data_IF_871725914924
#
_entry.id   IF_871725914924
#
_cell.length_a   1.000
_cell.length_b   1.000
_cell.length_c   1.000
_cell.angle_alpha   90.00
_cell.angle_beta   90.00
_cell.angle_gamma   90.00
#
_symmetry.space_group_name_H-M   'P 1'
#
loop_
_entity.id
_entity.type
_entity.pdbx_description
1 polymer ?
#
# COMPACT_ATOMS: atom_id res chain seq x y z
N UNK A 1 -1.34 4.93 20.00
CA UNK A 1 -0.67 3.89 20.25
C UNK A 1 -1.38 1.98 19.83
N UNK A 2 -2.14 1.76 20.48
CA UNK A 2 -2.76 0.58 20.91
C UNK A 2 -2.36 -0.41 19.08
N UNK A 3 -2.96 0.73 17.96
CA UNK A 3 -2.71 0.39 16.52
C UNK A 3 -1.32 -0.25 16.22
N UNK A 4 -0.04 0.27 17.13
CA UNK A 4 0.78 0.12 16.26
C UNK A 4 1.50 -1.11 17.48
N UNK A 5 0.96 -1.56 18.37
CA UNK A 5 1.45 -2.81 18.66
C UNK A 5 0.70 -3.69 18.55
N UNK A 6 -0.52 -3.33 17.79
CA UNK A 6 -0.91 -5.11 17.05
C UNK A 6 -0.73 -5.35 15.84
N UNK A 7 0.23 -4.27 15.17
CA UNK A 7 1.12 -4.45 13.66
C UNK A 7 2.14 -4.81 13.97
N UNK A 8 3.10 -4.41 15.17
CA UNK A 8 4.11 -5.72 15.67
C UNK A 8 4.07 -6.70 16.01
N UNK A 9 2.90 -7.29 16.77
CA UNK A 9 2.94 -8.89 17.19
C UNK A 9 2.75 -9.36 15.56
N UNK A 10 2.00 -8.86 14.91
CA UNK A 10 1.78 -9.33 13.73
C UNK A 10 2.95 -9.21 12.60
N UNK A 11 3.70 -8.56 13.09
CA UNK A 11 5.17 -8.69 11.90
C UNK A 11 5.68 -9.72 12.45
N UNK A 12 5.87 -9.64 14.19
CA UNK A 12 7.25 -10.85 15.10
C UNK A 12 6.18 -12.66 14.60
N UNK A 13 5.18 -12.52 14.11
CA UNK A 13 4.30 -13.79 14.07
C UNK A 13 5.04 -13.88 12.80
N UNK A 14 4.70 -13.31 11.53
CA UNK A 14 5.22 -13.52 10.33
C UNK A 14 6.80 -13.83 9.97
N UNK A 15 7.65 -12.76 10.81
CA UNK A 15 8.81 -13.30 10.83
C UNK A 15 9.31 -14.18 11.68
N UNK A 16 8.45 -14.99 12.70
CA UNK A 16 9.08 -16.62 12.98
C UNK A 16 8.25 -17.28 12.57
N UNK A 17 7.13 -17.10 11.53
CA UNK A 17 6.89 -18.28 10.43
C UNK A 17 7.16 -18.57 9.44
N UNK A 18 8.38 -17.11 8.50
CA UNK A 18 8.81 -17.47 7.64
C UNK A 18 10.51 -18.16 7.81
N UNK A 19 10.78 -17.96 9.48
CA UNK A 19 11.87 -18.45 9.83
C UNK A 19 11.32 -20.12 9.78
N UNK A 20 10.91 -20.34 10.61
CA UNK A 20 10.00 -21.76 10.61
C UNK A 20 9.87 -22.49 9.46
N UNK A 21 9.28 -21.82 8.37
CA UNK A 21 8.90 -21.85 7.02
C UNK A 21 10.44 -22.38 6.16
N UNK A 22 11.26 -21.68 6.20
CA UNK A 22 12.72 -22.20 6.33
C UNK A 22 13.44 -22.84 7.09
N UNK A 23 13.13 -23.57 8.30
CA UNK A 23 13.74 -24.68 9.04
C UNK A 23 13.06 -25.97 8.51
N UNK A 24 11.84 -25.77 8.22
CA UNK A 24 11.54 -26.99 7.78
C UNK A 24 11.84 -27.41 6.35
N UNK A 25 12.00 -25.96 5.42
CA UNK A 25 12.46 -26.12 4.24
C UNK A 25 14.10 -27.41 3.97
N UNK A 26 14.87 -26.67 4.86
CA UNK A 26 16.05 -27.31 5.41
C UNK A 26 16.22 -28.71 5.45
N UNK A 27 15.04 -29.48 5.79
CA UNK A 27 14.18 -30.63 6.81
C UNK A 27 14.01 -31.48 5.89
N UNK A 28 13.58 -31.34 4.23
CA UNK A 28 12.98 -32.37 3.38
C UNK A 28 14.43 -32.94 3.62
N UNK A 29 13.82 -34.46 3.66
CA UNK A 29 15.10 -35.54 3.00
C UNK A 29 14.75 -36.03 1.29
N UNK A 30 15.98 -35.48 0.80
CA UNK A 30 16.28 -35.86 -1.06
C UNK A 30 15.44 -36.26 -1.54
N UNK A 31 14.49 -35.48 -2.45
CA UNK A 31 13.42 -36.11 -3.07
C UNK A 31 14.50 -36.69 -4.27
N UNK A 32 14.22 -38.38 -3.79
CA UNK A 32 14.71 -39.83 -5.07
C UNK A 32 13.80 -39.92 -6.16
N UNK A 33 14.07 -38.65 -6.91
CA UNK A 33 13.25 -38.55 -8.32
C UNK A 33 13.83 -39.91 -9.17
N UNK A 34 13.12 -40.55 -9.27
CA UNK A 34 13.30 -41.93 -9.84
C UNK A 34 12.51 -41.73 -11.56
N UNK A 35 12.33 -40.75 -12.12
CA UNK A 35 11.68 -40.38 -13.29
C UNK A 35 12.31 -39.77 -14.30
N UNK A 36 13.20 -38.71 -14.28
CA UNK A 36 13.83 -38.19 -14.91
C UNK A 36 15.43 -38.27 -14.93
N UNK A 37 15.67 -39.35 -15.93
CA UNK A 37 17.59 -39.95 -16.14
C UNK A 37 18.00 -38.49 -16.18
N UNK A 38 17.74 -37.42 -15.64
CA UNK A 38 19.24 -36.73 -15.12
C UNK A 38 20.23 -37.54 -14.19
N UNK A 39 21.34 -37.49 -15.06
CA UNK A 39 22.64 -38.09 -14.27
C UNK A 39 22.75 -37.29 -12.91
N UNK A 40 23.62 -38.26 -12.12
CA UNK A 40 23.83 -37.34 -10.73
C UNK A 40 25.08 -35.97 -11.03
N UNK A 41 25.61 -35.84 -12.11
CA UNK A 41 25.61 -34.29 -12.70
C UNK A 41 24.65 -33.08 -12.81
N UNK A 42 23.98 -33.46 -11.52
CA UNK A 42 22.68 -32.42 -11.14
C UNK A 42 23.95 -31.51 -10.48
N UNK A 43 23.90 -30.38 -11.71
CA UNK A 43 24.55 -28.87 -11.11
C UNK A 43 24.48 -28.80 -9.47
N UNK A 44 25.03 -28.72 -8.88
CA UNK A 44 24.07 -28.59 -7.71
C UNK A 44 23.99 -26.90 -7.47
N UNK A 45 23.13 -26.47 -7.38
CA UNK A 45 22.68 -24.91 -7.89
C UNK A 45 23.27 -24.58 -5.96
N UNK A 46 24.23 -23.32 -6.78
CA UNK A 46 25.19 -23.07 -5.41
C UNK A 46 23.81 -21.91 -4.76
N UNK A 47 24.43 -22.74 -2.96
CA UNK A 47 23.02 -22.05 -2.30
C UNK A 47 23.22 -20.48 -2.38
N UNK A 48 23.91 -20.05 -2.59
CA UNK A 48 24.13 -18.79 -2.72
C UNK A 48 23.12 -18.47 -3.91
N UNK A 49 22.80 -18.77 -4.60
CA UNK A 49 21.61 -18.45 -6.03
C UNK A 49 20.58 -19.09 -5.90
N UNK A 50 19.97 -19.75 -4.77
CA UNK A 50 19.18 -19.77 -3.76
C UNK A 50 18.89 -18.92 -2.78
N UNK A 51 19.12 -18.58 -2.07
CA UNK A 51 19.38 -17.42 -1.00
C UNK A 51 19.19 -16.08 -1.67
N UNK A 52 19.93 -16.20 -3.24
CA UNK A 52 19.71 -14.80 -3.79
C UNK A 52 18.21 -14.57 -4.41
N UNK A 53 17.82 -15.67 -4.62
CA UNK A 53 16.49 -15.69 -5.13
C UNK A 53 15.39 -15.11 -4.32
N UNK A 54 15.82 -15.94 -2.74
CA UNK A 54 14.68 -15.43 -2.21
C UNK A 54 15.05 -13.88 -1.77
N UNK A 55 16.05 -13.44 -1.14
CA UNK A 55 16.36 -12.23 -1.27
C UNK A 55 15.66 -11.24 -2.32
N UNK A 56 15.59 -11.24 -3.96
CA UNK A 56 15.29 -10.65 -4.28
C UNK A 56 13.58 -10.41 -4.50
N UNK A 57 12.65 -11.93 -4.22
CA UNK A 57 11.48 -11.97 -4.13
C UNK A 57 11.08 -11.40 -2.72
N UNK A 58 11.68 -11.38 -1.71
CA UNK A 58 11.39 -10.85 -0.33
C UNK A 58 11.12 -8.88 -0.79
N UNK A 59 12.40 -8.79 -1.49
CA UNK A 59 12.97 -7.52 -1.37
C UNK A 59 11.50 -7.10 -3.23
N UNK A 60 11.35 -8.19 -3.66
CA UNK A 60 10.18 -7.23 -4.33
C UNK A 60 8.83 -6.91 -3.82
N UNK A 61 8.31 -8.07 -3.18
CA UNK A 61 6.88 -7.72 -2.24
C UNK A 61 7.39 -6.73 -1.18
N UNK A 62 8.58 -6.54 -0.67
CA UNK A 62 8.03 -4.97 0.06
C UNK A 62 8.34 -4.01 -0.23
N UNK A 63 8.88 -3.93 -1.59
CA UNK A 63 8.60 -2.97 -2.79
C UNK A 63 7.59 -2.83 -3.13
N UNK A 64 6.89 -3.73 -3.68
CA UNK A 64 5.57 -3.24 -3.70
C UNK A 64 4.54 -2.85 -2.84
N UNK A 65 4.54 -3.89 -1.38
CA UNK A 65 4.01 -3.27 -0.28
C UNK A 65 4.43 -1.43 0.10
N UNK A 66 5.62 -1.17 -0.04
CA UNK A 66 5.96 0.01 -0.09
C UNK A 66 5.82 1.33 -0.82
N UNK A 67 5.52 0.89 -2.31
CA UNK A 67 4.87 1.57 -2.88
C UNK A 67 3.73 1.93 -3.06
N UNK A 68 2.72 0.93 -2.85
CA UNK A 68 1.20 0.63 -2.65
C UNK A 68 0.74 2.08 -1.19
N UNK A 69 1.48 2.01 -0.46
CA UNK A 69 1.21 2.96 0.98
C UNK A 69 1.75 3.88 0.93
N UNK A 70 2.92 4.15 -0.34
CA UNK A 70 3.01 5.16 -0.75
C UNK A 70 2.21 6.33 -1.39
N UNK A 71 1.58 5.48 -2.75
CA UNK A 71 0.26 6.19 -3.09
C UNK A 71 -0.39 6.68 -2.04
N UNK A 72 -0.87 5.75 -1.23
CA UNK A 72 -2.12 5.95 -0.24
C UNK A 72 -1.66 7.32 0.35
N UNK A 73 -0.37 7.59 0.76
CA UNK A 73 0.28 9.12 2.02
C UNK A 73 0.30 9.84 0.53
N UNK A 74 0.81 9.92 -0.58
CA UNK A 74 1.22 10.89 -1.06
C UNK A 74 2.31 11.19 -1.51
N UNK A 75 3.00 9.84 -1.31
CA UNK A 75 4.56 10.10 -1.58
C UNK A 75 5.04 9.30 -2.98
N UNK A 76 6.08 9.76 -3.42
CA UNK A 76 6.59 9.32 -4.70
C UNK A 76 6.62 7.63 -4.34
N UNK A 77 5.78 7.32 -5.44
CA UNK A 77 5.83 5.68 -5.21
C UNK A 77 7.09 4.55 -5.65
N UNK A 78 8.03 5.26 -6.44
CA UNK A 78 9.20 4.69 -7.07
C UNK A 78 10.19 4.80 -5.93
N UNK A 79 10.59 6.06 -5.05
CA UNK A 79 11.80 6.16 -4.01
C UNK A 79 11.11 4.71 -3.11
N UNK A 80 9.90 5.03 -2.23
CA UNK A 80 9.83 4.27 -1.44
C UNK A 80 9.64 2.44 -1.95
N UNK A 81 9.59 2.34 -2.98
CA UNK A 81 9.69 0.90 -3.91
C UNK A 81 11.01 0.62 -3.90
N UNK A 82 11.96 1.22 -4.00
CA UNK A 82 13.24 0.85 -4.10
C UNK A 82 13.47 0.99 -2.50
N UNK A 83 13.68 1.62 -1.94
CA UNK A 83 13.45 1.99 -0.13
C UNK A 83 12.86 0.33 0.48
N UNK A 84 12.12 -0.14 0.03
CA UNK A 84 11.27 -1.51 0.17
C UNK A 84 12.04 -2.66 -0.28
N UNK A 85 12.54 -2.30 -1.09
CA UNK A 85 13.85 -3.44 -1.96
C UNK A 85 14.95 -3.82 -1.54
N UNK A 86 15.74 -2.42 -0.98
CA UNK A 86 16.95 -2.83 -0.44
C UNK A 86 16.99 -3.10 1.17
N UNK A 87 16.02 -2.28 1.27
CA UNK A 87 15.82 -2.40 3.08
C UNK A 87 14.96 -3.45 3.52
N UNK A 88 14.08 -4.17 2.99
CA UNK A 88 13.34 -4.96 2.87
C UNK A 88 12.26 -4.85 3.72
N UNK A 89 12.52 -5.28 5.61
CA UNK A 89 11.67 -5.56 6.46
C UNK A 89 11.81 -3.93 7.24
N UNK A 90 12.92 -3.44 7.35
CA UNK A 90 13.25 -2.04 8.46
C UNK A 90 12.73 -1.12 7.06
N UNK A 91 12.89 -1.11 5.70
CA UNK A 91 12.36 0.08 4.43
C UNK A 91 11.06 0.20 5.24
N UNK A 92 9.99 -0.96 5.43
CA UNK A 92 8.64 -1.10 5.46
C UNK A 92 8.09 -0.80 6.27
N UNK A 93 8.97 -1.13 7.10
CA UNK A 93 8.39 -0.94 9.20
C UNK A 93 8.73 0.71 8.83
N UNK A 94 9.54 1.39 8.38
CA UNK A 94 10.13 3.01 8.66
C UNK A 94 9.02 3.97 8.02
N UNK A 95 7.96 2.97 6.61
CA UNK A 95 7.31 3.96 5.81
C UNK A 95 5.83 4.12 6.63
N UNK A 96 5.78 3.19 7.66
CA UNK A 96 4.66 2.40 8.97
C UNK A 96 4.45 4.05 9.66
N UNK A 97 5.64 4.33 10.20
CA UNK A 97 5.84 5.93 11.38
C UNK A 97 5.44 7.06 10.56
N UNK A 98 4.94 7.15 8.85
CA UNK A 98 5.12 8.26 8.39
C UNK A 98 3.76 9.15 8.46
N UNK A 99 3.61 9.97 8.70
CA UNK A 99 2.29 10.62 9.07
C UNK A 99 1.84 10.93 7.08
N UNK A 100 0.56 10.43 7.27
CA UNK A 100 -0.32 10.67 6.10
C UNK A 100 -0.06 12.14 5.65
N UNK A 101 0.04 12.54 4.46
CA UNK A 101 0.49 14.06 3.81
C UNK A 101 -1.13 14.31 3.18
N UNK A 102 -1.51 15.04 3.96
CA UNK A 102 -3.00 15.75 3.08
C UNK A 102 -2.11 16.23 1.51
N UNK A 103 -2.20 15.53 0.76
CA UNK A 103 -2.24 16.16 -0.85
C UNK A 103 -3.65 17.03 -0.87
N UNK A 104 -3.02 18.76 -0.68
CA UNK A 104 -3.79 19.61 -1.72
C UNK A 104 -3.30 19.22 -3.40
N UNK A 105 -3.60 19.10 -3.63
CA UNK A 105 -3.63 18.57 -5.12
C UNK A 105 -3.21 20.17 -5.94
N UNK A 106 -2.07 19.88 -6.35
CA UNK A 106 -1.82 21.44 -6.86
C UNK A 106 -2.22 21.24 -8.51
N UNK A 107 -3.04 22.05 -8.99
CA UNK A 107 -3.63 22.56 -9.98
C UNK A 107 -3.87 20.71 -10.76
N UNK A 108 -4.84 20.44 -11.25
CA UNK A 108 -5.14 19.46 -12.19
C UNK A 108 -4.96 17.70 -11.72
N UNK A 109 -5.45 16.85 -12.07
CA UNK A 109 -5.34 15.51 -12.00
C UNK A 109 -5.09 15.05 -13.29
N UNK A 110 -3.55 14.34 -13.49
CA UNK A 110 -3.13 14.17 -14.73
C UNK A 110 -4.36 13.49 -15.71
N UNK A 111 -4.37 13.45 -16.95
CA UNK A 111 -5.36 13.00 -17.79
C UNK A 111 -5.12 11.62 -17.82
N UNK A 112 -6.03 10.35 -17.24
CA UNK A 112 -5.78 8.89 -16.78
C UNK A 112 -5.98 8.85 -15.82
N UNK A 113 -6.00 9.48 -14.76
CA UNK A 113 -5.76 8.82 -13.07
C UNK A 113 -7.16 8.54 -12.52
N UNK A 114 -7.62 7.49 -13.16
CA UNK A 114 -8.81 6.61 -12.17
C UNK A 114 -9.07 6.99 -10.92
N UNK A 115 -10.09 7.41 -10.63
CA UNK A 115 -10.68 7.84 -9.51
C UNK A 115 -9.84 7.31 -8.11
N UNK A 116 -9.13 7.77 -7.26
CA UNK A 116 -9.39 7.57 -6.14
C UNK A 116 -10.34 7.50 -5.18
N UNK A 117 -11.20 7.35 -4.42
CA UNK A 117 -12.20 7.66 -3.95
C UNK A 117 -11.89 8.22 -2.83
N UNK A 118 -11.32 9.25 -2.52
CA UNK A 118 -11.45 10.09 -1.35
C UNK A 118 -12.91 10.17 -0.71
N UNK A 119 -12.81 9.51 0.58
CA UNK A 119 -14.19 9.92 0.99
C UNK A 119 -13.99 10.65 1.97
N UNK A 120 -14.08 12.32 2.29
CA UNK A 120 -13.83 12.92 2.88
C UNK A 120 -15.24 12.98 4.12
N UNK A 121 -14.86 13.33 5.30
CA UNK A 121 -15.78 13.39 6.18
C UNK A 121 -16.62 14.44 5.95
N UNK A 122 -18.00 13.59 6.19
CA UNK A 122 -19.53 14.84 6.29
C UNK A 122 -19.14 16.00 6.95
N UNK A 123 -19.59 17.19 6.87
CA UNK A 123 -19.89 18.71 7.67
C UNK A 123 -20.95 19.16 7.56
N UNK A 124 -21.33 19.31 8.92
CA UNK A 124 -22.74 19.65 9.52
C UNK A 124 -23.00 21.12 8.61
N UNK A 125 -24.67 21.38 7.82
CA UNK A 125 -25.00 22.22 7.83
C UNK A 125 -25.45 23.52 8.63
N UNK A 126 -24.73 24.63 8.35
CA UNK A 126 -24.81 25.76 9.18
C UNK A 126 -26.42 25.92 9.66
N UNK A 127 -27.44 25.76 8.94
CA UNK A 127 -28.56 26.27 8.77
C UNK A 127 -29.73 25.17 9.29
N UNK A 128 -29.41 23.75 9.07
CA UNK A 128 -30.46 22.93 9.53
C UNK A 128 -29.72 21.38 10.27
N UNK A 129 -27.96 21.60 10.52
CA UNK A 129 -27.33 20.49 10.78
C UNK A 129 -26.72 19.08 10.01
N UNK A 130 -27.43 19.04 8.85
CA UNK A 130 -27.84 17.67 7.91
C UNK A 130 -26.58 17.33 7.36
N UNK A 131 -25.35 16.17 7.35
CA UNK A 131 -24.46 16.05 7.38
C UNK A 131 -23.94 16.10 5.27
N UNK A 132 -23.41 16.88 4.99
CA UNK A 132 -23.28 16.97 3.75
C UNK A 132 -21.94 16.76 3.40
N UNK A 133 -21.67 16.65 2.16
CA UNK A 133 -20.37 16.30 1.23
C UNK A 133 -19.67 17.71 1.72
N UNK A 134 -18.28 18.03 1.75
CA UNK A 134 -17.50 18.93 1.69
C UNK A 134 -17.39 19.76 0.61
N UNK A 135 -17.74 19.41 -0.41
CA UNK A 135 -17.84 19.68 -1.86
C UNK A 135 -19.27 20.22 -2.17
N UNK A 136 -20.06 19.89 -1.66
CA UNK A 136 -21.43 19.99 -1.73
C UNK A 136 -21.02 22.43 -1.93
N UNK A 137 -22.47 22.32 -2.50
CA UNK A 137 -22.00 23.79 -3.34
C UNK A 137 -23.86 24.39 -2.41
N UNK A 138 -24.47 23.31 -2.10
CA UNK A 138 -26.07 22.88 -1.41
C UNK A 138 -26.44 22.17 -0.72
N UNK A 139 -27.14 22.21 0.42
CA UNK A 139 -27.30 21.17 1.41
C UNK A 139 -28.65 20.45 0.60
N UNK A 140 -28.48 19.38 0.95
CA UNK A 140 -29.26 18.30 0.27
C UNK A 140 -31.05 18.70 1.32
N UNK A 141 -31.28 18.25 2.17
CA UNK A 141 -32.02 19.22 3.76
C UNK A 141 -32.77 20.03 2.94
N UNK A 142 -32.16 21.84 3.64
CA UNK A 142 -32.70 22.70 3.42
C UNK A 142 -32.64 23.35 2.11
N UNK A 143 -31.55 22.95 0.71
CA UNK A 143 -31.17 23.82 0.14
C UNK A 143 -30.47 25.01 0.38
N UNK A 144 -30.18 25.22 1.71
CA UNK A 144 -29.06 26.45 2.11
C UNK A 144 -27.74 26.11 0.87
N UNK A 145 -27.40 27.47 0.66
CA UNK A 145 -25.52 27.51 -0.10
C UNK A 145 -25.00 27.07 0.65
N UNK A 146 -24.38 26.64 0.18
CA UNK A 146 -22.83 25.73 1.37
C UNK A 146 -21.66 26.52 1.12
N UNK A 147 -20.50 26.94 1.61
CA UNK A 147 -19.41 26.88 1.07
C UNK A 147 -18.73 25.74 0.98
N UNK A 148 -18.26 25.41 -0.17
CA UNK A 148 -17.55 24.08 -0.67
C UNK A 148 -16.01 24.35 -0.10
N UNK A 149 -15.22 23.16 1.09
CA UNK A 149 -14.00 23.54 0.99
C UNK A 149 -12.73 23.60 0.03
N UNK A 150 -13.86 22.01 -1.33
CA UNK A 150 -12.78 22.12 -2.48
C UNK A 150 -13.80 21.73 -3.44
N UNK A 151 -13.16 22.16 -4.55
CA UNK A 151 -14.08 22.26 -6.20
C UNK A 151 -14.25 20.27 -6.04
N UNK A 152 -15.79 20.11 -6.41
CA UNK A 152 -16.12 18.93 -6.79
C UNK A 152 -15.58 18.16 -7.82
N UNK A 153 -15.13 17.09 -8.06
CA UNK A 153 -15.09 15.97 -8.95
C UNK A 153 -15.42 16.64 -10.37
N UNK A 154 -16.98 16.61 -10.43
CA UNK A 154 -18.25 17.28 -11.33
C UNK A 154 -17.12 18.79 -11.97
N UNK A 155 -17.31 19.55 -10.75
CA UNK A 155 -17.11 21.17 -11.19
C UNK A 155 -15.34 20.50 -11.89
N UNK A 156 -14.84 19.71 -10.94
CA UNK A 156 -13.46 20.03 -12.11
C UNK A 156 -13.44 19.52 -13.07
N UNK A 157 -13.85 18.15 -13.69
CA UNK A 157 -14.44 17.72 -14.94
C UNK A 157 -15.08 18.95 -16.20
N UNK A 158 -15.31 20.03 -15.77
CA UNK A 158 -16.45 20.76 -16.28
C UNK A 158 -17.98 20.50 -16.06
N UNK A 159 -18.49 18.87 -15.61
CA UNK A 159 -19.82 19.07 -15.64
C UNK A 159 -20.54 20.11 -14.55
N UNK A 160 -21.34 20.68 -14.57
CA UNK A 160 -22.91 21.10 -14.21
C UNK A 160 -23.01 20.53 -12.38
N UNK A 161 -22.72 20.87 -11.37
CA UNK A 161 -23.39 20.21 -10.55
C UNK A 161 -24.93 20.70 -10.54
N UNK A 162 -25.66 19.36 -10.76
CA UNK A 162 -27.28 19.64 -10.40
C UNK A 162 -27.98 19.81 -9.22
#
# INVERSE_FOLDING_TARGET
>A
MRRVLKMFRMVVVCVVLLGAVTALAAQQPAPRGAFLGAGPEHAQMSAVWFWTGIYVLAGLVFGALGAHRALQTGNRAVAWFFAGFVFTLPGYLYLLTRPKKELLAPAGVPRGLHKIPATCAPEPCPGCGELNHPAATQCASCGGKLTPRFASEAQRAGLRPW
#
